data_IF_410646076518
#
_entry.id   IF_410646076518
#
_cell.length_a   1.000
_cell.length_b   1.000
_cell.length_c   1.000
_cell.angle_alpha   90.00
_cell.angle_beta   90.00
_cell.angle_gamma   90.00
#
_symmetry.space_group_name_H-M   'P 1'
#
loop_
_entity.id
_entity.type
_entity.pdbx_description
1 polymer ?
#
# COMPACT_ATOMS: atom_id res chain seq x y z
N UNK A 1 -40.39 1.88 -6.79
CA UNK A 1 -39.77 1.50 -5.84
C UNK A 1 -38.16 1.40 -5.71
N UNK A 2 -36.94 2.06 -5.17
CA UNK A 2 -35.89 1.97 -5.49
C UNK A 2 -35.36 0.20 -5.35
N UNK A 3 -34.65 0.06 -6.79
CA UNK A 3 -34.04 -1.45 -6.46
C UNK A 3 -32.43 -0.85 -5.60
N UNK A 4 -32.42 -1.88 -4.59
CA UNK A 4 -30.97 -1.59 -3.64
C UNK A 4 -30.43 -2.83 -3.64
N UNK A 5 -28.55 -2.83 -4.23
CA UNK A 5 -28.19 -3.52 -4.47
C UNK A 5 -27.34 -3.75 -3.20
N UNK A 6 -26.99 -4.20 -1.69
CA UNK A 6 -27.27 -4.59 -0.13
C UNK A 6 -25.62 -4.41 -0.31
N UNK A 7 -24.93 -4.12 0.79
CA UNK A 7 -23.79 -3.75 1.03
C UNK A 7 -22.94 -5.08 1.37
N UNK A 8 -21.92 -5.76 0.97
CA UNK A 8 -21.87 -7.51 1.28
C UNK A 8 -20.73 -7.26 2.17
N UNK A 9 -21.42 -6.97 3.14
CA UNK A 9 -20.36 -6.87 4.99
C UNK A 9 -19.39 -8.31 5.14
N UNK A 10 -19.42 -9.57 4.63
CA UNK A 10 -19.21 -10.84 4.55
C UNK A 10 -17.58 -10.28 4.05
N UNK A 11 -17.76 -9.83 2.72
CA UNK A 11 -16.51 -9.63 1.84
C UNK A 11 -15.50 -8.62 2.31
N UNK A 12 -16.34 -7.65 3.32
CA UNK A 12 -15.08 -6.70 3.08
C UNK A 12 -14.95 -7.27 5.01
N UNK A 13 -15.73 -8.10 5.56
CA UNK A 13 -14.53 -8.51 6.94
C UNK A 13 -13.45 -9.45 6.64
N UNK A 14 -13.65 -10.14 4.96
CA UNK A 14 -12.40 -10.84 5.38
C UNK A 14 -11.17 -10.18 4.46
N UNK A 15 -11.44 -9.31 3.58
CA UNK A 15 -10.52 -8.03 3.09
C UNK A 15 -10.08 -7.45 4.36
N UNK A 16 -10.94 -7.34 5.65
CA UNK A 16 -10.10 -6.62 6.94
C UNK A 16 -9.65 -7.24 7.72
N UNK A 17 -9.93 -9.11 7.79
CA UNK A 17 -9.03 -9.59 8.40
C UNK A 17 -7.74 -10.33 7.24
N UNK A 18 -7.89 -10.50 6.53
CA UNK A 18 -6.83 -10.91 5.27
C UNK A 18 -5.74 -9.83 5.61
N UNK A 19 -5.98 -7.87 5.51
CA UNK A 19 -5.08 -7.53 5.36
C UNK A 19 -4.13 -7.09 6.91
N UNK A 20 -5.39 -6.95 8.16
CA UNK A 20 -4.76 -7.40 9.56
C UNK A 20 -3.47 -8.36 9.83
N UNK A 21 -3.91 -9.37 9.03
CA UNK A 21 -2.77 -10.56 9.21
C UNK A 21 -1.67 -10.50 8.24
N UNK A 22 -1.86 -9.84 7.24
CA UNK A 22 -0.56 -9.09 6.45
C UNK A 22 0.12 -8.21 7.57
N UNK A 23 -0.64 -7.14 8.06
CA UNK A 23 0.22 -6.59 9.04
C UNK A 23 1.20 -7.07 10.19
N UNK A 24 -0.08 -7.96 10.67
CA UNK A 24 0.68 -8.45 12.12
C UNK A 24 2.05 -9.24 11.43
N UNK A 25 1.98 -9.63 10.27
CA UNK A 25 3.26 -10.67 9.87
C UNK A 25 4.21 -9.86 9.62
N UNK A 26 3.86 -8.38 8.40
CA UNK A 26 5.07 -7.48 8.54
C UNK A 26 5.52 -6.86 9.24
N UNK A 27 4.64 -6.75 10.51
CA UNK A 27 5.32 -5.91 12.04
C UNK A 27 6.34 -6.95 13.13
N UNK A 28 5.66 -8.05 12.99
CA UNK A 28 6.71 -9.48 13.30
C UNK A 28 7.92 -9.14 12.88
N UNK A 29 8.01 -9.35 11.29
CA UNK A 29 9.40 -9.22 10.72
C UNK A 29 10.43 -7.59 10.93
N UNK A 30 9.47 -6.72 10.74
CA UNK A 30 10.17 -5.62 11.60
C UNK A 30 10.60 -5.18 13.09
N UNK A 31 9.84 -6.20 13.86
CA UNK A 31 10.30 -6.48 14.94
C UNK A 31 11.22 -7.42 15.48
N UNK A 32 11.04 -8.37 15.05
CA UNK A 32 12.48 -9.48 14.74
C UNK A 32 13.54 -8.64 14.30
N UNK A 33 14.47 -8.83 14.85
CA UNK A 33 15.84 -8.27 14.05
C UNK A 33 16.47 -8.47 12.99
N UNK A 34 15.50 -8.75 12.06
CA UNK A 34 15.79 -9.97 10.81
C UNK A 34 16.79 -8.98 9.39
N UNK A 35 17.47 -9.94 8.76
CA UNK A 35 17.85 -9.06 7.93
C UNK A 35 17.22 -7.71 6.99
N UNK A 36 17.78 -6.81 6.57
CA UNK A 36 17.58 -5.18 6.22
C UNK A 36 16.62 -5.95 5.69
N UNK A 37 16.68 -6.28 4.54
CA UNK A 37 15.71 -7.15 3.25
C UNK A 37 14.24 -7.51 4.04
N UNK A 38 14.00 -8.24 5.13
CA UNK A 38 13.39 -8.79 5.66
C UNK A 38 12.41 -7.28 6.84
N UNK A 39 12.88 -6.46 7.16
CA UNK A 39 12.32 -4.69 7.89
C UNK A 39 11.97 -4.30 6.50
N UNK A 40 12.53 -3.84 5.63
CA UNK A 40 11.97 -3.26 4.68
C UNK A 40 10.81 -3.82 4.08
N UNK A 41 10.79 -5.35 3.99
CA UNK A 41 9.49 -6.07 3.20
C UNK A 41 8.48 -5.88 4.31
N UNK A 42 8.47 -5.88 5.41
CA UNK A 42 7.79 -5.96 6.72
C UNK A 42 7.08 -4.57 6.62
N UNK A 43 7.65 -3.47 6.50
CA UNK A 43 7.14 -1.99 6.38
C UNK A 43 6.69 -2.07 5.40
N UNK A 44 7.18 -2.08 4.11
CA UNK A 44 5.81 -2.12 2.99
C UNK A 44 4.84 -2.82 3.00
N UNK A 45 4.45 -3.94 3.92
CA UNK A 45 3.56 -5.03 3.58
C UNK A 45 2.68 -3.92 4.88
N UNK A 46 3.32 -3.85 5.99
CA UNK A 46 2.24 -3.06 7.01
C UNK A 46 1.65 -1.77 6.34
N UNK A 47 2.97 -0.98 5.76
CA UNK A 47 2.07 0.43 5.44
C UNK A 47 0.95 -0.38 4.19
N UNK A 48 1.56 -0.85 3.13
CA UNK A 48 -0.14 -1.04 2.24
C UNK A 48 -1.00 -2.36 2.78
N UNK A 49 -0.70 -2.78 3.41
CA UNK A 49 -1.84 -3.38 4.07
C UNK A 49 -2.96 -2.69 4.82
N UNK A 50 -1.72 -1.83 5.65
CA UNK A 50 -2.35 -1.33 7.27
C UNK A 50 -3.04 -0.01 6.28
N UNK A 51 -3.02 0.34 5.16
CA UNK A 51 -4.28 1.15 4.44
C UNK A 51 -5.12 1.00 3.67
N UNK A 52 -5.06 -0.75 3.34
CA UNK A 52 -6.08 -1.60 2.62
C UNK A 52 -7.14 -1.73 3.97
N UNK A 53 -6.57 -2.25 5.14
CA UNK A 53 -7.33 -2.57 6.54
C UNK A 53 -8.35 -1.64 7.20
N UNK A 54 -7.49 0.22 6.88
CA UNK A 54 -8.03 1.34 7.16
C UNK A 54 -9.42 1.48 6.07
N UNK A 55 -8.86 1.38 5.04
CA UNK A 55 -10.43 1.61 4.34
C UNK A 55 -11.43 0.76 4.37
N UNK A 56 -11.02 -0.70 4.20
CA UNK A 56 -11.92 -2.00 4.86
C UNK A 56 -13.25 -2.10 6.19
N UNK A 57 -12.23 -1.21 6.78
CA UNK A 57 -13.04 -0.59 7.86
C UNK A 57 -13.95 0.46 8.08
N UNK A 58 -13.51 1.41 7.21
CA UNK A 58 -14.16 2.41 7.14
C UNK A 58 -15.29 2.46 5.99
N UNK A 59 -15.58 1.61 5.08
CA UNK A 59 -16.05 1.01 4.41
C UNK A 59 -17.62 0.44 5.45
N UNK A 60 -16.97 -1.04 5.97
CA UNK A 60 -17.79 -1.63 7.48
C UNK A 60 -18.79 -0.60 7.98
N UNK A 61 -18.05 0.52 8.57
CA UNK A 61 -18.85 1.28 9.19
C UNK A 61 -19.69 1.96 8.67
N UNK A 62 -19.59 2.65 7.58
CA UNK A 62 -20.55 3.35 6.70
C UNK A 62 -21.44 2.83 6.12
N UNK A 63 -21.26 1.50 5.70
CA UNK A 63 -22.28 0.14 5.60
C UNK A 63 -23.47 1.16 4.13
N UNK A 64 -22.64 1.53 3.12
CA UNK A 64 -23.06 2.11 2.27
C UNK A 64 -23.94 0.91 1.18
N UNK A 65 -24.85 1.03 0.77
CA UNK A 65 -25.39 0.15 -0.43
C UNK A 65 -24.28 0.29 -1.58
N UNK A 66 -24.24 -0.94 -2.15
CA UNK A 66 -23.37 -0.84 -3.53
C UNK A 66 -23.36 -0.31 -4.91
N UNK A 67 -24.97 -0.26 -4.83
CA UNK A 67 -25.51 0.35 -6.11
C UNK A 67 -26.76 0.70 -5.41
N UNK A 68 -27.55 1.40 -5.59
CA UNK A 68 -28.75 2.72 -5.43
C UNK A 68 -29.58 2.62 -6.76
N UNK A 69 -30.55 2.15 -7.36
CA UNK A 69 -31.16 2.95 -8.38
C UNK A 69 -32.93 3.17 -8.61
N UNK A 70 -32.67 4.33 -8.57
CA UNK A 70 -34.01 5.06 -8.50
C UNK A 70 -35.07 5.51 -9.61
N UNK A 71 -35.87 6.36 -9.84
CA UNK A 71 -36.49 6.66 -10.96
C UNK A 71 -35.32 7.68 -11.67
N UNK A 72 -34.43 8.55 -10.65
CA UNK A 72 -34.25 9.65 -11.34
C UNK A 72 -32.67 9.61 -11.68
N UNK A 73 -32.42 8.06 -11.43
CA UNK A 73 -30.70 7.97 -11.80
C UNK A 73 -30.53 6.47 -10.83
N UNK A 74 -29.19 6.56 -10.44
CA UNK A 74 -28.20 5.73 -9.81
C UNK A 74 -27.16 6.24 -8.95
N UNK A 75 -27.03 5.68 -7.87
CA UNK A 75 -25.51 6.18 -7.32
C UNK A 75 -25.10 4.63 -6.87
N UNK A 76 -23.32 4.51 -7.26
CA UNK A 76 -22.62 3.34 -7.35
C UNK A 76 -21.78 3.81 -5.52
N UNK A 77 -21.33 2.88 -4.71
CA UNK A 77 -20.89 3.28 -3.30
C UNK A 77 -19.49 3.87 -3.81
N UNK A 78 -19.13 4.97 -3.89
CA UNK A 78 -17.86 5.47 -3.54
C UNK A 78 -17.69 6.79 -4.92
N UNK A 79 -18.63 6.95 -5.93
CA UNK A 79 -19.18 7.41 -7.40
C UNK A 79 -20.21 8.51 -6.97
N UNK A 80 -20.07 9.68 -7.63
CA UNK A 80 -20.69 10.45 -7.71
C UNK A 80 -23.00 10.10 -8.19
N UNK A 81 -23.28 10.57 -7.32
CA UNK A 81 -25.08 10.17 -8.02
C UNK A 81 -24.99 10.69 -9.46
N UNK A 82 -25.45 9.80 -10.67
CA UNK A 82 -25.63 9.58 -11.92
C UNK A 82 -27.20 9.98 -12.32
N UNK A 83 -27.59 11.21 -12.81
CA UNK A 83 -29.25 10.94 -13.33
C UNK A 83 -29.27 10.43 -14.71
N UNK A 84 -30.33 10.24 -14.92
CA UNK A 84 -30.45 9.25 -16.06
C UNK A 84 -30.27 10.03 -17.21
N UNK A 85 -30.76 11.71 -17.33
CA UNK A 85 -30.47 12.58 -17.73
C UNK A 85 -29.08 12.98 -18.43
N UNK A 86 -27.93 12.15 -17.59
CA UNK A 86 -26.66 12.98 -17.63
C UNK A 86 -26.05 11.11 -18.34
N UNK A 87 -26.77 10.07 -18.40
CA UNK A 87 -26.36 8.46 -19.09
C UNK A 87 -26.81 9.08 -20.68
N UNK A 88 -25.94 8.61 -21.62
CA UNK A 88 -25.89 8.15 -22.94
C UNK A 88 -26.54 7.16 -23.32
N UNK A 89 -26.01 5.90 -22.57
CA UNK A 89 -26.09 4.39 -22.97
C UNK A 89 -25.39 3.53 -21.67
N UNK A 90 -25.67 2.78 -21.70
CA UNK A 90 -24.98 1.47 -20.81
C UNK A 90 -24.74 0.15 -21.46
N UNK A 91 -23.95 -0.52 -20.96
CA UNK A 91 -24.17 -1.90 -20.95
C UNK A 91 -22.84 -2.70 -20.59
N UNK A 92 -22.47 -4.22 -21.14
CA UNK A 92 -21.50 -5.02 -20.64
C UNK A 92 -20.98 -4.58 -21.94
N UNK A 93 -19.55 -4.11 -20.93
CA UNK A 93 -17.96 -4.33 -21.81
C UNK A 93 -17.71 -6.00 -21.07
N UNK A 94 -17.14 -6.41 -21.94
CA UNK A 94 -15.96 -8.08 -21.51
C UNK A 94 -14.33 -7.16 -21.64
N UNK A 95 -13.57 -7.53 -20.64
CA UNK A 95 -12.28 -7.45 -20.66
C UNK A 95 -11.68 -8.78 -20.74
N UNK A 96 -10.44 -8.52 -21.80
CA UNK A 96 -9.63 -10.07 -21.60
C UNK A 96 -8.46 -9.50 -20.58
N UNK A 97 -8.17 -10.28 -19.36
CA UNK A 97 -7.30 -10.38 -18.47
C UNK A 97 -6.67 -11.29 -18.68
N UNK A 98 -5.30 -11.30 -18.32
CA UNK A 98 -4.07 -12.58 -18.14
C UNK A 98 -4.73 -13.62 -17.38
N UNK A 99 -5.73 -13.50 -16.30
CA UNK A 99 -6.52 -14.07 -14.99
C UNK A 99 -7.85 -14.58 -16.09
N UNK A 100 -8.31 -14.53 -17.16
CA UNK A 100 -9.03 -14.85 -17.55
C UNK A 100 -10.30 -13.21 -18.04
N UNK A 101 -11.60 -14.18 -18.27
CA UNK A 101 -12.48 -13.18 -18.90
C UNK A 101 -13.39 -12.43 -17.71
N UNK A 102 -13.36 -10.99 -17.96
CA UNK A 102 -14.30 -10.45 -16.86
C UNK A 102 -14.78 -9.49 -17.86
N UNK A 103 -16.53 -9.39 -17.12
CA UNK A 103 -17.63 -8.14 -16.93
C UNK A 103 -17.32 -7.05 -16.27
N UNK A 104 -17.96 -5.73 -16.43
CA UNK A 104 -18.25 -4.68 -16.20
C UNK A 104 -19.28 -3.69 -16.99
N UNK A 105 -20.41 -3.33 -16.07
CA UNK A 105 -21.49 -2.45 -16.94
C UNK A 105 -20.31 -1.29 -17.44
N UNK A 106 -20.36 -0.48 -18.24
CA UNK A 106 -19.59 0.76 -18.95
C UNK A 106 -20.83 1.83 -19.09
N UNK A 107 -20.98 3.01 -18.58
CA UNK A 107 -21.92 3.43 -18.66
C UNK A 107 -21.59 4.97 -19.31
N UNK A 108 -22.01 5.67 -20.47
CA UNK A 108 -21.57 6.38 -21.42
C UNK A 108 -22.11 7.06 -21.11
N UNK A 109 -21.78 8.41 -20.61
CA UNK A 109 -21.87 9.94 -20.50
C UNK A 109 -22.23 10.94 -21.43
N UNK A 110 -23.38 11.73 -21.21
CA UNK A 110 -23.37 12.87 -22.35
C UNK A 110 -21.80 13.75 -22.64
N UNK A 111 -21.89 14.00 -21.11
CA UNK A 111 -20.77 14.75 -20.63
C UNK A 111 -19.79 14.23 -19.77
N UNK A 112 -18.76 13.66 -19.82
CA UNK A 112 -17.87 12.74 -19.02
C UNK A 112 -16.67 13.56 -18.44
N UNK A 113 -16.05 14.79 -18.85
CA UNK A 113 -15.70 16.08 -18.59
C UNK A 113 -15.84 16.90 -17.14
N UNK A 114 -17.39 17.39 -17.08
CA UNK A 114 -18.41 17.60 -16.37
C UNK A 114 -18.46 16.81 -15.37
N UNK A 115 -18.90 15.32 -15.38
CA UNK A 115 -18.74 14.31 -14.51
C UNK A 115 -17.27 14.41 -13.49
N UNK A 116 -16.31 14.06 -14.32
CA UNK A 116 -14.71 14.01 -13.76
C UNK A 116 -14.30 15.25 -12.90
N UNK A 117 -14.65 16.82 -13.19
CA UNK A 117 -14.85 18.07 -13.11
C UNK A 117 -15.53 17.94 -11.36
N UNK A 118 -16.75 17.32 -11.55
CA UNK A 118 -17.74 17.32 -10.33
C UNK A 118 -17.04 16.76 -9.13
N UNK A 119 -16.35 15.54 -9.80
CA UNK A 119 -15.33 14.91 -8.89
C UNK A 119 -14.38 15.26 -7.85
N UNK A 120 -14.12 16.54 -8.40
CA UNK A 120 -13.04 17.58 -7.76
C UNK A 120 -13.34 18.81 -7.16
N UNK A 121 -14.40 18.88 -7.36
CA UNK A 121 -14.98 20.47 -6.96
C UNK A 121 -15.56 20.19 -5.27
N UNK A 122 -15.81 21.75 -5.24
CA UNK A 122 -16.61 22.06 -3.76
C UNK A 122 -17.52 20.91 -3.17
N UNK A 123 -18.47 20.29 -4.57
CA UNK A 123 -19.72 19.13 -4.86
C UNK A 123 -18.56 17.49 -3.63
N UNK A 124 -17.52 17.64 -4.28
CA UNK A 124 -16.96 16.38 -3.80
C UNK A 124 -16.38 16.37 -2.82
N UNK A 125 -15.76 17.65 -1.81
CA UNK A 125 -15.73 18.19 -0.77
C UNK A 125 -17.01 17.81 0.02
N UNK A 126 -17.98 18.44 -0.52
CA UNK A 126 -19.47 18.39 0.58
C UNK A 126 -19.83 16.66 0.32
N UNK A 127 -19.19 15.57 -0.52
CA UNK A 127 -19.78 14.49 -0.36
C UNK A 127 -18.08 13.46 -0.24
N UNK A 128 -16.93 14.35 0.58
CA UNK A 128 -16.02 13.82 0.63
C UNK A 128 -15.37 12.91 -0.56
N UNK A 129 -15.68 12.62 -1.07
CA UNK A 129 -15.74 11.77 -2.62
C UNK A 129 -13.72 12.43 -3.41
N UNK A 130 -13.73 13.42 -3.18
CA UNK A 130 -12.65 14.23 -4.13
C UNK A 130 -11.51 13.34 -4.88
N UNK A 131 -10.96 12.32 -4.22
CA UNK A 131 -9.40 12.44 -4.36
C UNK A 131 -9.53 11.20 -5.08
N UNK A 132 -9.92 9.98 -4.76
CA UNK A 132 -10.06 8.68 -4.92
C UNK A 132 -10.50 8.49 -6.67
N UNK A 133 -12.24 8.70 -6.21
CA UNK A 133 -13.10 8.65 -7.80
C UNK A 133 -12.74 9.30 -8.47
N UNK A 134 -12.41 10.90 -8.86
CA UNK A 134 -11.77 11.62 -9.87
C UNK A 134 -10.43 11.14 -10.40
N UNK A 135 -9.54 10.29 -9.64
CA UNK A 135 -8.49 9.63 -10.05
C UNK A 135 -9.04 8.42 -10.67
N UNK A 136 -9.70 7.57 -10.34
CA UNK A 136 -10.73 6.14 -10.94
C UNK A 136 -11.23 6.67 -12.32
N UNK A 137 -11.91 8.06 -12.40
CA UNK A 137 -12.45 8.38 -13.58
C UNK A 137 -11.93 8.67 -14.52
N UNK A 138 -10.40 9.26 -14.37
CA UNK A 138 -9.50 9.57 -15.16
C UNK A 138 -8.64 8.54 -15.73
N UNK A 139 -8.07 7.53 -14.34
CA UNK A 139 -7.96 6.35 -14.80
C UNK A 139 -8.30 5.38 -15.91
N UNK A 140 -10.10 5.21 -15.64
CA UNK A 140 -10.63 4.67 -17.14
C UNK A 140 -10.49 5.29 -17.96
N UNK A 141 -11.02 6.56 -17.86
CA UNK A 141 -10.31 7.62 -19.55
C UNK A 141 -9.72 7.29 -20.02
N UNK A 142 -8.06 7.23 -19.56
CA UNK A 142 -6.76 6.96 -20.00
C UNK A 142 -6.64 5.65 -20.87
N UNK A 143 -7.57 4.84 -19.77
CA UNK A 143 -7.44 3.23 -21.10
C UNK A 143 -8.51 2.64 -21.97
N UNK A 144 -9.35 4.38 -22.67
CA UNK A 144 -10.36 3.93 -23.12
C UNK A 144 -11.81 3.02 -22.67
N UNK A 145 -11.94 3.54 -21.29
CA UNK A 145 -13.24 3.31 -20.60
C UNK A 145 -14.29 4.96 -20.57
N UNK A 146 -15.74 4.29 -20.31
CA UNK A 146 -16.17 6.22 -19.92
C UNK A 146 -15.39 6.22 -18.78
N UNK A 147 -15.15 7.03 -17.73
CA UNK A 147 -15.17 7.56 -16.17
C UNK A 147 -16.03 6.76 -15.10
N UNK A 148 -17.18 6.53 -15.74
CA UNK A 148 -17.96 5.67 -14.64
C UNK A 148 -18.17 3.99 -15.24
N UNK A 149 -17.93 2.86 -14.20
CA UNK A 149 -17.83 1.76 -14.80
C UNK A 149 -18.51 0.88 -13.33
N UNK A 150 -19.42 0.59 -13.64
CA UNK A 150 -20.02 -0.61 -12.88
C UNK A 150 -19.48 -1.97 -12.40
N UNK A 151 -18.09 -2.20 -11.24
CA UNK A 151 -17.80 -3.61 -11.03
C UNK A 151 -18.70 -4.60 -10.86
N UNK A 152 -18.42 -5.54 -10.69
CA UNK A 152 -19.31 -6.95 -10.49
C UNK A 152 -19.55 -6.94 -9.26
N UNK A 153 -20.65 -6.57 -8.92
CA UNK A 153 -21.20 -6.39 -7.46
C UNK A 153 -21.38 -8.38 -6.44
N UNK A 154 -20.40 -9.00 -7.04
CA UNK A 154 -20.20 -10.59 -6.43
C UNK A 154 -21.24 -11.02 -7.17
N UNK A 155 -21.05 -12.57 -7.12
CA UNK A 155 -21.58 -13.38 -7.88
C UNK A 155 -23.32 -13.28 -8.13
N UNK A 156 -23.96 -12.95 -6.58
CA UNK A 156 -25.31 -12.57 -6.27
C UNK A 156 -26.19 -11.82 -8.05
N UNK A 157 -25.43 -10.74 -8.06
CA UNK A 157 -25.97 -9.74 -8.65
C UNK A 157 -25.24 -9.77 -10.05
N UNK A 158 -25.37 -10.65 -10.98
CA UNK A 158 -25.09 -10.84 -12.60
C UNK A 158 -25.25 -9.63 -13.13
N UNK A 159 -24.33 -8.96 -13.88
CA UNK A 159 -24.74 -7.53 -14.44
C UNK A 159 -25.75 -7.62 -15.79
N UNK A 160 -26.29 -8.39 -16.06
CA UNK A 160 -27.71 -8.66 -17.03
C UNK A 160 -28.67 -8.75 -15.81
N UNK A 161 -28.99 -8.72 -14.95
CA UNK A 161 -30.00 -8.43 -13.61
C UNK A 161 -29.67 -6.96 -13.11
N UNK A 162 -28.65 -6.18 -13.16
CA UNK A 162 -28.23 -4.77 -13.40
C UNK A 162 -28.56 -4.20 -14.08
N UNK A 163 -28.85 -4.80 -15.61
CA UNK A 163 -29.13 -3.95 -17.21
C UNK A 163 -30.65 -3.61 -16.68
N UNK A 164 -31.58 -5.49 -16.23
CA UNK A 164 -32.94 -5.02 -16.52
C UNK A 164 -33.41 -4.45 -15.39
N UNK A 165 -32.72 -4.10 -13.75
CA UNK A 165 -33.50 -3.05 -13.08
C UNK A 165 -33.02 -2.14 -13.58
N UNK A 166 -31.59 -1.41 -14.20
CA UNK A 166 -31.65 -0.04 -15.02
C UNK A 166 -32.66 0.36 -15.70
N UNK A 167 -33.48 -0.66 -16.39
CA UNK A 167 -34.14 -0.07 -17.94
C UNK A 167 -35.34 -0.32 -17.08
N UNK A 168 -35.67 -1.40 -16.03
CA UNK A 168 -37.31 -0.83 -14.97
C UNK A 168 -37.22 0.23 -14.66
N UNK A 169 -36.62 0.90 -14.09
CA UNK A 169 -36.38 2.51 -13.84
C UNK A 169 -36.82 3.37 -15.28
N UNK A 170 -35.86 2.93 -16.36
CA UNK A 170 -35.78 3.72 -17.14
C UNK A 170 -35.68 3.08 -18.42
N UNK A 171 -36.84 2.78 -19.00
CA UNK A 171 -37.55 2.01 -20.20
C UNK A 171 -36.83 3.02 -21.68
N UNK A 172 -36.20 4.18 -21.50
CA UNK A 172 -35.48 4.98 -22.91
C UNK A 172 -34.37 4.66 -22.80
N UNK A 173 -33.57 3.80 -21.96
CA UNK A 173 -32.20 3.84 -21.80
C UNK A 173 -31.64 3.09 -22.63
N UNK A 174 -30.94 3.86 -23.58
CA UNK A 174 -30.14 2.97 -24.68
C UNK A 174 -29.47 2.00 -24.59
N UNK A 175 -29.40 0.59 -24.40
CA UNK A 175 -28.13 -0.29 -24.52
C UNK A 175 -27.25 -0.63 -25.69
N UNK A 176 -25.81 -0.14 -25.71
CA UNK A 176 -25.17 -0.24 -26.26
C UNK A 176 -24.15 -2.08 -25.98
N UNK A 177 -24.07 -2.50 -26.93
CA UNK A 177 -23.31 -3.67 -27.21
C UNK A 177 -21.85 -3.29 -27.48
N UNK A 178 -20.92 -3.55 -26.70
CA UNK A 178 -20.01 -3.72 -27.64
C UNK A 178 -18.88 -4.50 -28.40
N UNK A 179 -18.68 -4.53 -29.45
CA UNK A 179 -17.64 -5.76 -29.69
C UNK A 179 -17.01 -6.43 -29.01
N UNK A 180 -16.91 -7.57 -29.33
CA UNK A 180 -15.74 -8.29 -28.25
C UNK A 180 -14.55 -8.40 -28.10
N UNK A 181 -14.04 -7.76 -26.96
CA UNK A 181 -13.07 -6.94 -26.80
C UNK A 181 -11.55 -7.10 -28.02
N UNK A 182 -11.57 -6.02 -29.01
CA UNK A 182 -10.23 -6.09 -29.32
C UNK A 182 -9.38 -5.93 -28.41
N UNK A 183 -8.12 -6.64 -28.47
CA UNK A 183 -6.72 -7.00 -27.81
C UNK A 183 -6.38 -5.89 -27.10
N UNK A 184 -6.91 -5.47 -25.48
CA UNK A 184 -6.81 -4.57 -24.63
C UNK A 184 -5.46 -3.84 -24.76
N UNK A 185 -5.83 -1.74 -25.43
CA UNK A 185 -4.56 -1.25 -25.78
C UNK A 185 -3.29 -1.05 -24.85
N UNK A 186 -2.22 -1.32 -25.46
CA UNK A 186 -0.35 -1.59 -25.43
C UNK A 186 -0.45 -0.34 -24.50
N UNK A 187 -1.48 0.64 -24.33
CA UNK A 187 -1.16 1.54 -23.25
C UNK A 187 -0.78 1.33 -21.74
N UNK A 188 -1.67 0.17 -21.38
CA UNK A 188 -1.65 -0.64 -19.97
C UNK A 188 -0.49 -1.06 -19.54
N UNK A 189 0.25 -1.54 -21.23
CA UNK A 189 1.59 -2.03 -21.07
C UNK A 189 2.41 -1.43 -20.59
N UNK A 190 2.68 -0.01 -20.96
CA UNK A 190 3.45 1.33 -20.57
C UNK A 190 3.09 1.88 -19.29
N UNK A 191 1.67 1.43 -19.00
CA UNK A 191 1.82 2.08 -17.70
C UNK A 191 2.16 1.03 -16.75
N UNK A 192 1.91 0.03 -16.62
CA UNK A 192 2.53 -1.49 -15.90
C UNK A 192 4.11 -1.78 -15.87
N UNK A 193 4.41 -1.16 -17.64
CA UNK A 193 6.15 -0.88 -17.56
C UNK A 193 6.54 0.52 -16.58
N UNK A 194 6.13 1.33 -16.32
CA UNK A 194 6.63 2.59 -16.28
C UNK A 194 6.16 1.99 -14.45
N UNK A 195 5.16 1.71 -14.19
CA UNK A 195 4.88 0.96 -12.50
C UNK A 195 6.33 0.10 -11.91
N UNK A 196 6.14 -0.80 -12.59
CA UNK A 196 7.56 -1.73 -12.78
C UNK A 196 8.37 -1.20 -12.22
N UNK A 197 8.87 -0.20 -13.58
CA UNK A 197 10.28 0.50 -13.54
C UNK A 197 10.41 0.94 -12.40
N UNK A 198 9.51 2.00 -11.83
CA UNK A 198 9.17 2.65 -10.28
C UNK A 198 9.51 2.10 -9.22
N UNK A 199 9.06 0.51 -9.33
CA UNK A 199 8.82 -0.43 -8.30
C UNK A 199 10.67 -0.94 -8.34
N UNK A 200 11.07 -1.18 -9.02
CA UNK A 200 12.61 -1.21 -9.53
C UNK A 200 13.51 -0.41 -9.23
N UNK A 201 13.08 1.02 -9.38
CA UNK A 201 14.15 1.53 -9.31
C UNK A 201 14.05 2.13 -7.71
N UNK A 202 12.88 2.05 -7.06
CA UNK A 202 12.74 2.25 -5.47
C UNK A 202 13.70 0.60 -4.90
N UNK A 203 13.35 -0.59 -5.42
CA UNK A 203 14.20 -2.11 -4.77
C UNK A 203 15.60 -1.68 -5.53
N UNK A 204 16.00 -0.88 -6.34
CA UNK A 204 17.46 -0.98 -6.29
C UNK A 204 18.40 0.33 -5.69
N UNK A 205 17.23 1.05 -5.31
CA UNK A 205 17.41 2.36 -4.40
C UNK A 205 17.92 1.61 -3.25
N UNK A 206 17.09 1.22 -2.44
CA UNK A 206 17.03 0.47 -1.39
C UNK A 206 18.49 -0.74 -1.36
N UNK A 207 18.05 -1.34 -2.01
CA UNK A 207 19.52 -2.13 -2.51
C UNK A 207 20.56 -1.83 -2.37
N UNK A 208 20.87 -0.59 -3.30
CA UNK A 208 22.09 0.06 -3.61
C UNK A 208 22.77 0.57 -2.15
N UNK A 209 21.78 1.43 -1.79
CA UNK A 209 21.97 2.20 0.24
C UNK A 209 22.23 0.65 1.10
N UNK A 210 21.86 -0.21 0.79
CA UNK A 210 22.24 -1.67 1.56
C UNK A 210 23.56 -2.25 1.35
N UNK A 211 23.75 -2.21 -0.38
CA UNK A 211 24.72 -2.20 -0.54
C UNK A 211 26.35 -1.16 -0.38
N UNK A 212 25.88 -0.05 -0.55
CA UNK A 212 26.65 0.71 -0.02
C UNK A 212 27.32 0.49 1.46
N UNK A 213 25.55 0.67 2.04
CA UNK A 213 26.31 0.76 4.04
C UNK A 213 26.88 -0.65 4.63
N UNK A 214 26.82 -1.88 3.71
CA UNK A 214 27.20 -3.20 4.17
C UNK A 214 29.05 -2.87 3.63
N UNK A 215 29.25 -2.15 2.19
CA UNK A 215 30.57 -1.92 2.20
C UNK A 215 31.42 -0.35 2.56
N UNK A 216 30.71 0.00 3.39
CA UNK A 216 31.60 1.01 4.18
C UNK A 216 31.40 0.18 5.92
N UNK A 217 31.10 -0.57 5.74
CA UNK A 217 30.91 -1.06 7.52
C UNK A 217 30.67 -0.41 8.57
N UNK A 218 29.42 0.20 8.07
CA UNK A 218 28.77 1.27 8.83
C UNK A 218 27.76 0.58 10.02
N UNK A 219 27.98 0.66 11.41
CA UNK A 219 27.80 -0.21 12.67
C UNK A 219 26.31 -0.32 13.25
N UNK A 220 25.32 0.47 12.00
CA UNK A 220 23.58 0.55 11.85
C UNK A 220 23.49 -0.73 11.57
N UNK A 221 24.17 -1.59 10.83
CA UNK A 221 24.09 -3.00 10.33
C UNK A 221 24.38 -4.23 11.05
N UNK A 222 24.98 -3.64 12.40
CA UNK A 222 26.28 -4.81 13.03
C UNK A 222 24.50 -5.69 14.04
N UNK A 223 25.80 -6.76 14.26
CA UNK A 223 24.57 -7.81 15.38
C UNK A 223 25.29 -8.15 16.12
N UNK A 224 24.98 -8.88 17.08
CA UNK A 224 25.55 -9.52 18.19
C UNK A 224 26.42 -10.35 18.04
N UNK A 225 27.64 -10.51 17.73
CA UNK A 225 28.74 -11.30 17.51
C UNK A 225 29.61 -10.52 16.12
N UNK A 226 28.74 -9.60 16.06
CA UNK A 226 29.84 -9.27 14.49
C UNK A 226 31.18 -8.41 15.15
N UNK A 227 32.11 -8.28 14.88
CA UNK A 227 33.57 -8.04 14.86
C UNK A 227 33.37 -6.43 14.31
N UNK A 228 34.26 -5.70 14.82
CA UNK A 228 34.78 -4.04 14.50
C UNK A 228 35.63 -3.46 14.75
N UNK A 229 36.07 -2.98 13.52
CA UNK A 229 37.25 -1.68 14.01
C UNK A 229 36.94 -0.85 14.47
N UNK A 230 38.16 -0.57 15.48
CA UNK A 230 37.07 1.30 15.89
C UNK A 230 39.05 1.98 15.62
N UNK A 231 38.61 2.98 15.40
CA UNK A 231 39.71 4.53 14.64
C UNK A 231 39.83 5.52 15.24
N UNK A 232 38.69 5.62 16.45
CA UNK A 232 38.46 6.94 17.20
C UNK A 232 37.61 6.39 18.06
N UNK A 233 36.85 7.49 18.69
CA UNK A 233 35.68 7.65 19.64
C UNK A 233 35.08 7.88 19.65
N UNK A 234 33.97 8.38 17.86
CA UNK A 234 32.58 8.71 17.74
C UNK A 234 32.34 7.28 16.91
N UNK A 235 30.87 7.47 16.33
CA UNK A 235 30.07 6.55 15.71
C UNK A 235 30.52 6.43 14.70
N UNK A 236 31.31 6.95 13.97
CA UNK A 236 31.47 6.76 12.19
C UNK A 236 32.85 6.43 12.41
N UNK A 237 33.49 6.11 13.13
CA UNK A 237 34.89 5.31 13.68
C UNK A 237 34.97 3.97 13.82
N UNK A 238 33.81 3.06 14.46
CA UNK A 238 33.72 1.96 14.34
C UNK A 238 32.65 1.26 13.03
N UNK A 239 33.27 0.20 12.24
CA UNK A 239 33.43 -0.29 11.20
C UNK A 239 33.29 -1.72 11.47
N UNK A 240 31.89 -2.37 10.76
CA UNK A 240 31.69 -3.72 11.13
C UNK A 240 33.01 -4.14 9.58
N UNK A 241 33.49 -4.88 10.24
CA UNK A 241 34.48 -6.24 10.05
C UNK A 241 34.14 -7.52 9.93
N UNK A 242 34.98 -8.16 8.97
CA UNK A 242 34.98 -9.61 9.54
C UNK A 242 35.74 -10.26 10.40
N UNK A 243 35.93 -10.57 11.39
CA UNK A 243 35.98 -11.61 12.44
C UNK A 243 37.66 -11.73 12.43
N UNK A 244 38.00 -12.11 11.04
CA UNK A 244 39.65 -12.65 10.37
C UNK A 244 40.23 -11.72 10.24
N UNK A 245 39.49 -10.03 10.13
CA UNK A 245 40.53 -9.36 9.60
C UNK A 245 41.26 -8.71 10.67
N UNK A 246 42.67 -8.25 10.36
CA UNK A 246 43.95 -7.66 10.72
C UNK A 246 43.74 -6.54 11.83
N UNK A 247 42.42 -5.86 11.64
CA UNK A 247 41.73 -4.36 12.01
C UNK A 247 40.90 -4.75 12.88
N UNK A 248 40.12 -5.99 12.85
CA UNK A 248 39.24 -6.32 14.09
C UNK A 248 39.98 -6.22 15.36
N UNK A 249 39.29 -5.50 16.06
CA UNK A 249 39.66 -5.30 17.27
C UNK A 249 38.64 -5.93 18.50
N UNK A 250 37.45 -5.76 18.12
CA UNK A 250 36.20 -5.71 19.03
C UNK A 250 35.49 -6.09 18.50
N UNK A 251 34.24 -7.50 18.93
CA UNK A 251 33.38 -8.01 18.81
C UNK A 251 32.37 -7.69 19.92
N UNK A 252 30.78 -7.22 19.05
CA UNK A 252 29.82 -6.86 20.09
C UNK A 252 28.82 -8.30 20.22
N UNK A 253 29.42 -8.04 21.74
CA UNK A 253 28.84 -9.14 23.00
C UNK A 253 26.97 -8.79 23.44
N UNK A 254 26.77 -6.92 23.31
CA UNK A 254 25.89 -6.88 23.69
C UNK A 254 25.04 -6.10 23.16
N UNK A 255 23.79 -5.38 23.21
CA UNK A 255 23.27 -4.44 22.22
C UNK A 255 21.79 -3.89 23.38
N UNK A 256 21.82 -2.84 23.56
CA UNK A 256 20.44 -2.40 24.17
C UNK A 256 19.71 -0.95 23.40
N UNK A 257 19.02 -1.15 22.97
CA UNK A 257 18.10 -0.20 21.84
C UNK A 257 17.05 0.61 22.86
N UNK A 258 16.89 2.02 22.24
CA UNK A 258 16.18 2.49 22.13
C UNK A 258 16.50 3.17 23.73
N UNK A 259 17.97 4.15 24.09
CA UNK A 259 18.19 4.43 25.52
C UNK A 259 19.25 5.98 24.58
N UNK A 260 18.76 6.78 26.03
CA UNK A 260 19.22 7.77 25.69
C UNK A 260 20.70 7.79 25.98
N UNK A 261 21.45 8.58 25.34
CA UNK A 261 23.06 9.22 25.80
C UNK A 261 23.13 9.39 27.46
N UNK A 262 21.99 9.82 28.23
CA UNK A 262 22.15 10.26 29.50
C UNK A 262 22.22 8.48 30.04
N UNK A 263 21.17 7.80 29.79
CA UNK A 263 21.04 6.51 30.10
C UNK A 263 22.34 5.74 29.89
N UNK A 264 23.10 6.07 29.16
CA UNK A 264 24.61 4.99 28.79
C UNK A 264 25.14 5.65 30.17
N UNK A 265 25.46 6.45 30.62
CA UNK A 265 26.49 7.47 31.47
C UNK A 265 26.00 6.96 32.75
N UNK A 266 24.56 6.45 33.08
CA UNK A 266 24.18 6.51 34.50
C UNK A 266 23.98 5.08 34.83
N UNK A 267 23.65 4.15 33.72
CA UNK A 267 23.07 2.97 33.90
C UNK A 267 24.25 1.74 33.72
N UNK A 268 25.16 2.04 33.29
CA UNK A 268 26.36 1.12 32.84
C UNK A 268 25.54 -0.60 32.59
N UNK A 269 24.69 -0.43 31.55
CA UNK A 269 24.32 -1.42 30.92
C UNK A 269 24.70 -2.48 30.48
N UNK A 270 26.11 -2.73 29.80
CA UNK A 270 27.16 -3.68 29.89
C UNK A 270 27.84 -4.22 30.82
N UNK A 271 27.59 -4.06 32.12
CA UNK A 271 28.12 -4.68 33.41
C UNK A 271 27.31 -6.24 33.08
N UNK A 272 26.35 -6.18 32.45
CA UNK A 272 25.62 -7.85 32.09
C UNK A 272 26.53 -8.72 31.68
N UNK A 273 27.69 -7.82 30.68
CA UNK A 273 28.18 -9.11 30.06
C UNK A 273 29.90 -8.67 30.80
N UNK A 274 30.41 -9.09 31.45
CA UNK A 274 31.35 -10.03 32.11
C UNK A 274 33.05 -9.98 31.12
N UNK A 275 32.54 -9.38 29.90
CA UNK A 275 33.83 -9.84 29.19
C UNK A 275 33.69 -8.67 28.33
N UNK A 276 32.84 -7.85 28.28
CA UNK A 276 32.55 -5.97 28.14
C UNK A 276 34.15 -5.08 28.64
N UNK A 277 34.44 -4.94 27.73
CA UNK A 277 35.80 -3.96 28.17
C UNK A 277 35.59 -2.50 27.64
N UNK A 278 34.74 -1.85 26.40
CA UNK A 278 34.12 -0.95 25.91
C UNK A 278 32.53 -0.41 25.49
N UNK A 279 31.93 0.15 26.72
CA UNK A 279 30.80 0.76 25.62
C UNK A 279 30.64 1.96 24.81
N UNK A 280 29.53 2.04 24.12
CA UNK A 280 29.68 3.10 23.29
C UNK A 280 28.15 3.49 22.55
N UNK A 281 27.50 4.63 22.85
CA UNK A 281 26.49 4.72 22.94
C UNK A 281 26.37 5.62 20.97
N UNK A 282 25.37 4.76 20.38
CA UNK A 282 25.78 5.28 19.22
C UNK A 282 24.27 5.73 18.60
N UNK A 283 24.03 7.09 18.28
CA UNK A 283 22.20 8.13 18.21
C UNK A 283 22.96 9.27 18.12
N UNK A 284 21.68 10.19 17.64
CA UNK A 284 21.68 11.63 17.20
C UNK A 284 21.53 12.40 19.12
N UNK A 285 22.16 13.13 18.92
CA UNK A 285 22.01 13.87 20.43
C UNK A 285 20.44 14.20 20.30
N UNK A 286 19.93 14.28 21.68
CA UNK A 286 18.14 14.38 21.91
C UNK A 286 17.18 13.33 21.50
N UNK A 287 18.14 11.87 20.65
CA UNK A 287 17.07 11.33 20.18
C UNK A 287 17.42 9.72 21.20
N UNK A 288 16.59 8.62 20.91
CA UNK A 288 16.80 7.43 21.62
C UNK A 288 17.57 6.97 20.54
N UNK A 289 19.23 6.02 20.96
CA UNK A 289 19.84 5.94 20.37
C UNK A 289 19.86 4.25 20.41
N UNK A 290 21.08 3.41 20.40
CA UNK A 290 21.55 1.79 21.03
C UNK A 290 23.15 2.05 21.62
N UNK A 291 22.92 1.81 22.78
CA UNK A 291 24.39 1.28 23.60
C UNK A 291 24.70 -0.16 23.09
N UNK A 292 25.75 0.12 22.92
CA UNK A 292 26.88 -1.27 21.91
C UNK A 292 27.97 -1.41 23.45
N UNK A 293 28.15 -2.77 23.66
CA UNK A 293 29.22 -3.38 24.68
C UNK A 293 29.84 -4.19 24.04
N UNK A 294 31.08 -4.26 24.08
CA UNK A 294 32.83 -4.44 23.09
C UNK A 294 33.10 -5.26 23.88
N UNK A 295 33.41 -6.00 23.74
CA UNK A 295 34.51 -7.26 24.16
C UNK A 295 35.87 -7.13 23.17
N UNK A 296 36.94 -7.28 23.75
CA UNK A 296 38.60 -7.46 22.94
C UNK A 296 38.22 -8.87 21.69
N UNK A 297 38.65 -8.75 20.81
CA UNK A 297 38.84 -9.87 19.66
C UNK A 297 40.20 -10.74 20.23
N UNK A 298 40.38 -11.89 20.60
CA UNK A 298 41.75 -12.51 20.98
C UNK A 298 42.70 -12.99 19.89
#
# INVERSE_FOLDING_TARGET
MPTVIPFSKTRWLAILLGSLAFVAVGAVMVYQHGTVKEIVAGALSVLFFGFCALVAAQRLLKGEPELTITYDGFQVAGALPVRWSEVRSVGIRTIETRGGRRELIEVVLHDPDAYIAGTSGSVAVATRMGGAASLAARANRAIGFSPLNIAPLGRKHPHAQILTAMRAHHPALEITSWPAPAAGPGRVKRFLKRALIWTGVVVALVVGIETWLHVTGDISTAKVGSCVAMTGDDGDSVKVVDCDAKDARYQIVGQFTKKTEEENEVLSPCDAYPTSRVQFWYGKNGELGVIWCFAPVG
#
